data_IF_151192787312
#
_entry.id   IF_151192787312
#
_cell.length_a   1.000
_cell.length_b   1.000
_cell.length_c   1.000
_cell.angle_alpha   90.00
_cell.angle_beta   90.00
_cell.angle_gamma   90.00
#
_symmetry.space_group_name_H-M   'P 1'
#
loop_
_entity.id
_entity.type
_entity.pdbx_description
1 polymer ?
#
# COMPACT_ATOMS: atom_id res chain seq x y z
N UNK A 1 -0.04 16.75 25.18
CA UNK A 1 -0.56 17.41 24.09
C UNK A 1 -1.09 15.95 23.05
N UNK A 2 -2.58 15.93 23.10
CA UNK A 2 -2.89 14.79 22.65
C UNK A 2 -2.53 14.29 20.61
N UNK A 3 -2.40 13.26 19.93
CA UNK A 3 -1.61 13.12 18.98
C UNK A 3 -2.00 13.47 17.91
N UNK A 4 -2.07 14.53 17.09
CA UNK A 4 -2.85 14.95 16.04
C UNK A 4 -2.95 13.64 15.24
N UNK A 5 -4.20 13.30 15.02
CA UNK A 5 -4.40 12.46 13.91
C UNK A 5 -4.10 12.75 12.82
N UNK A 6 -2.63 11.99 12.29
CA UNK A 6 -2.09 12.07 10.94
C UNK A 6 -3.04 11.68 10.11
N UNK A 7 -3.47 12.08 8.85
CA UNK A 7 -4.21 11.40 7.76
C UNK A 7 -2.92 10.33 7.30
N UNK A 8 -3.62 9.05 6.64
CA UNK A 8 -3.36 8.17 6.69
C UNK A 8 -2.78 8.31 4.87
N UNK A 9 -3.76 8.54 4.40
CA UNK A 9 -3.90 9.10 2.85
C UNK A 9 -4.40 9.94 2.19
N UNK A 10 -4.10 10.27 1.07
CA UNK A 10 -5.65 11.00 0.04
C UNK A 10 -5.62 10.36 -1.00
N UNK A 11 -7.11 10.53 -1.34
CA UNK A 11 -7.47 10.22 -3.23
C UNK A 11 -7.05 11.46 -3.65
N UNK A 12 -6.29 11.51 -4.97
CA UNK A 12 -6.18 12.21 -5.75
C UNK A 12 -7.40 12.27 -6.66
N UNK A 13 -7.59 13.53 -7.57
CA UNK A 13 -8.55 13.37 -8.72
C UNK A 13 -7.53 13.17 -9.88
N UNK A 14 -7.79 12.29 -10.45
CA UNK A 14 -7.13 12.10 -11.94
C UNK A 14 -8.20 11.29 -12.83
N UNK A 15 -7.89 11.62 -14.05
CA UNK A 15 -9.10 10.87 -15.28
C UNK A 15 -9.22 9.94 -15.65
N UNK A 16 -8.80 9.21 -15.62
CA UNK A 16 -8.41 7.53 -16.12
C UNK A 16 -7.66 7.03 -15.32
N UNK A 17 -6.89 7.00 -14.79
CA UNK A 17 -6.10 6.52 -13.66
C UNK A 17 -6.58 6.41 -11.99
N UNK A 18 -6.05 5.62 -11.28
CA UNK A 18 -6.21 6.13 -10.05
C UNK A 18 -5.01 7.07 -9.17
N UNK A 19 -5.42 7.70 -8.43
CA UNK A 19 -3.91 8.94 -7.86
C UNK A 19 -4.11 8.96 -6.16
N UNK A 20 -3.04 8.63 -5.55
CA UNK A 20 -2.99 8.76 -4.08
C UNK A 20 -2.07 9.58 -3.67
N UNK A 21 -2.20 9.91 -2.31
CA UNK A 21 -0.77 10.57 -1.70
C UNK A 21 -0.92 9.79 -0.22
N UNK A 22 -0.01 9.30 0.25
CA UNK A 22 -0.08 8.69 1.57
C UNK A 22 1.09 9.04 2.15
N UNK A 23 0.69 8.87 3.72
CA UNK A 23 1.27 9.86 4.72
C UNK A 23 2.74 8.79 5.89
N UNK A 24 3.33 8.85 6.28
CA UNK A 24 4.16 8.30 7.57
C UNK A 24 5.04 8.91 8.45
N UNK A 25 4.95 8.91 9.68
CA UNK A 25 6.09 9.68 10.59
C UNK A 25 7.14 8.58 9.89
N UNK A 26 7.48 7.78 10.03
CA UNK A 26 8.63 6.86 8.98
C UNK A 26 8.47 6.16 7.77
N UNK A 27 9.58 6.29 6.78
CA UNK A 27 8.78 5.58 5.61
C UNK A 27 7.84 4.57 5.75
N UNK A 28 8.24 2.96 6.36
CA UNK A 28 7.62 1.79 7.13
C UNK A 28 6.19 2.34 6.88
N UNK A 29 5.51 3.51 7.89
CA UNK A 29 4.24 3.78 8.26
C UNK A 29 4.02 4.48 6.71
N UNK A 30 4.28 5.28 6.03
CA UNK A 30 4.17 5.75 4.35
C UNK A 30 3.93 5.11 3.47
N UNK A 31 4.83 3.55 3.84
CA UNK A 31 4.43 2.75 2.53
C UNK A 31 3.26 1.89 3.27
N UNK A 32 3.41 1.53 4.68
CA UNK A 32 1.90 0.74 5.00
C UNK A 32 0.65 1.21 4.54
N UNK A 33 0.72 2.84 4.67
CA UNK A 33 -0.27 3.57 4.10
C UNK A 33 -0.93 3.81 2.88
N UNK A 34 0.51 3.72 2.01
CA UNK A 34 0.61 3.31 0.46
C UNK A 34 -0.61 2.20 -0.18
N UNK A 35 -0.30 0.71 0.53
CA UNK A 35 -1.17 0.03 0.80
C UNK A 35 -2.42 -0.28 0.51
N UNK A 36 -2.55 0.91 1.85
CA UNK A 36 -4.01 1.19 2.65
C UNK A 36 -4.78 1.54 1.29
N UNK A 37 -3.96 2.63 1.14
CA UNK A 37 -4.43 3.48 0.02
C UNK A 37 -4.74 2.64 -1.65
N UNK A 38 -3.84 2.13 -2.43
CA UNK A 38 -4.15 0.69 -3.09
C UNK A 38 -5.35 0.32 -2.73
N UNK A 39 -5.50 -0.55 -1.25
CA UNK A 39 -6.88 -1.47 -1.38
C UNK A 39 -8.16 -0.66 -1.77
N UNK A 40 -8.09 0.84 -0.82
CA UNK A 40 -8.93 1.55 -1.00
C UNK A 40 -9.74 2.00 -2.21
N UNK A 41 -8.98 2.37 -3.66
CA UNK A 41 -9.76 2.24 -4.76
C UNK A 41 -10.26 0.94 -4.77
N UNK A 42 -10.16 -0.58 -4.66
CA UNK A 42 -10.67 -1.41 -4.74
C UNK A 42 -12.09 -1.79 -4.10
N UNK A 43 -11.19 -1.64 -2.57
CA UNK A 43 -12.58 -2.01 -1.50
C UNK A 43 -12.25 -1.46 -0.18
N UNK A 44 -13.53 -1.23 0.26
CA UNK A 44 -13.44 -0.27 1.72
C UNK A 44 -12.20 -1.56 3.03
N UNK A 45 -11.77 -1.69 3.18
CA UNK A 45 -10.06 -2.02 3.97
C UNK A 45 -10.43 -1.81 5.55
N UNK A 46 -10.93 -0.67 5.66
CA UNK A 46 -11.68 -0.85 7.11
C UNK A 46 -12.41 -1.66 7.56
N UNK A 47 -13.36 -2.12 6.89
CA UNK A 47 -14.33 -3.50 7.02
C UNK A 47 -13.54 -4.44 6.82
N UNK A 48 -12.81 -4.70 6.52
CA UNK A 48 -12.13 -6.09 6.24
C UNK A 48 -11.60 -6.62 7.63
N UNK A 49 -12.02 -7.79 8.85
CA UNK A 49 -11.32 -8.31 9.53
C UNK A 49 -10.11 -8.89 9.15
N UNK A 50 -9.22 -8.55 9.67
CA UNK A 50 -7.77 -9.40 9.61
C UNK A 50 -7.75 -10.89 10.43
N UNK A 51 -8.37 -12.23 9.69
CA UNK A 51 -8.71 -13.41 9.51
C UNK A 51 -7.68 -14.25 9.11
N UNK A 52 -7.37 -13.99 7.97
CA UNK A 52 -5.61 -14.22 7.40
C UNK A 52 -4.49 -13.85 7.12
N UNK A 53 -3.72 -14.13 7.35
CA UNK A 53 -2.50 -13.55 6.80
C UNK A 53 -1.16 -13.85 5.63
N UNK A 54 -0.44 -12.62 5.45
CA UNK A 54 0.18 -13.12 4.26
C UNK A 54 1.69 -12.25 4.33
N UNK A 55 2.59 -13.25 4.84
CA UNK A 55 4.22 -12.58 4.77
C UNK A 55 4.54 -11.83 3.30
N UNK A 56 4.93 -10.68 3.16
CA UNK A 56 5.43 -10.43 2.07
C UNK A 56 7.04 -9.67 2.12
N UNK A 57 7.95 -10.57 1.38
CA UNK A 57 9.45 -9.67 1.32
C UNK A 57 9.55 -9.66 -0.15
N UNK A 58 10.06 -7.90 -0.08
CA UNK A 58 10.55 -7.65 -1.48
C UNK A 58 11.84 -7.29 -1.24
N UNK A 59 12.59 -7.06 -3.22
CA UNK A 59 13.61 -6.38 -2.67
C UNK A 59 13.36 -5.18 -3.82
N UNK A 60 14.51 -3.97 -3.51
CA UNK A 60 14.20 -3.12 -4.48
C UNK A 60 15.54 -2.23 -4.51
N UNK A 61 16.23 -2.24 -5.65
CA UNK A 61 17.47 -1.22 -6.04
C UNK A 61 17.43 0.19 -5.50
N UNK A 62 16.51 0.80 -5.48
CA UNK A 62 15.70 2.05 -4.61
C UNK A 62 14.32 2.11 -4.36
N UNK A 63 14.07 2.87 -3.31
CA UNK A 63 12.97 3.33 -2.61
C UNK A 63 11.85 3.33 -3.32
N UNK A 64 11.80 3.93 -4.53
CA UNK A 64 10.66 3.90 -5.80
C UNK A 64 9.96 2.15 -5.71
N UNK A 65 11.15 1.70 -6.75
CA UNK A 65 11.00 0.43 -6.90
C UNK A 65 10.49 -1.05 -5.81
N UNK A 66 11.16 -0.39 -4.65
CA UNK A 66 10.61 -1.41 -3.68
C UNK A 66 9.52 -1.47 -3.06
N UNK A 67 8.79 0.57 -3.30
CA UNK A 67 7.24 0.67 -3.44
C UNK A 67 6.76 -0.17 -4.17
N UNK A 68 6.94 -0.06 -5.67
CA UNK A 68 6.06 -0.72 -6.73
C UNK A 68 6.12 -1.95 -6.50
N UNK A 69 7.06 -3.16 -6.52
CA UNK A 69 7.32 -4.40 -5.93
C UNK A 69 6.21 -4.40 -4.78
N UNK A 70 6.31 -3.47 -3.79
CA UNK A 70 5.21 -3.80 -2.35
C UNK A 70 3.67 -3.40 -2.13
N UNK A 71 3.78 -2.46 -3.15
CA UNK A 71 2.21 -2.14 -3.56
C UNK A 71 1.70 -3.39 -5.05
N UNK A 72 2.42 -3.94 -5.94
CA UNK A 72 2.13 -5.07 -6.73
C UNK A 72 1.66 -6.16 -5.62
N UNK A 73 2.47 -6.71 -4.66
CA UNK A 73 1.87 -7.72 -4.07
C UNK A 73 0.44 -7.88 -3.47
N UNK A 74 -0.09 -6.73 -3.09
CA UNK A 74 -0.88 -6.28 -2.75
C UNK A 74 -2.04 -6.46 -3.72
N UNK A 75 -1.92 -5.89 -4.80
CA UNK A 75 -2.77 -6.49 -6.22
C UNK A 75 -2.67 -7.79 -6.49
N UNK A 76 -1.24 -8.37 -6.19
CA UNK A 76 -1.06 -9.94 -6.86
C UNK A 76 -2.01 -10.80 -5.98
N UNK A 77 -1.94 -10.37 -4.80
CA UNK A 77 -2.59 -11.37 -3.63
C UNK A 77 -4.19 -11.30 -3.76
N UNK A 78 -4.69 -10.32 -4.14
CA UNK A 78 -5.44 -10.39 -4.84
C UNK A 78 -6.27 -10.53 -5.84
N UNK A 79 -5.84 -10.88 -6.76
CA UNK A 79 -5.95 -11.25 -8.08
C UNK A 79 -5.79 -12.51 -8.55
N UNK A 80 -4.97 -13.21 -7.50
CA UNK A 80 -4.30 -14.99 -7.39
C UNK A 80 -5.35 -15.59 -6.30
N UNK A 81 -5.34 -15.06 -4.63
CA UNK A 81 -5.93 -15.60 -3.74
C UNK A 81 -7.22 -14.90 -3.45
N UNK A 82 -7.40 -14.41 -4.10
CA UNK A 82 -9.09 -13.45 -3.30
C UNK A 82 -8.83 -12.50 -1.90
N UNK A 83 -7.67 -12.28 -1.93
CA UNK A 83 -7.13 -11.68 -0.35
C UNK A 83 -7.47 -10.45 -0.76
N UNK A 84 -8.39 -9.83 0.36
CA UNK A 84 -8.82 -8.26 0.77
C UNK A 84 -7.86 -8.26 2.15
N UNK A 85 -7.00 -6.88 1.26
CA UNK A 85 -6.57 -6.09 3.00
C UNK A 85 -7.17 -5.54 3.53
N UNK A 86 -6.83 -5.87 5.03
CA UNK A 86 -7.50 -5.00 6.06
C UNK A 86 -6.53 -4.34 6.89
N UNK A 87 -5.11 -5.11 6.68
CA UNK A 87 -3.74 -4.32 7.67
C UNK A 87 -2.95 -4.68 7.72
N UNK A 88 -1.85 -3.82 7.59
CA UNK A 88 -0.47 -3.83 7.51
C UNK A 88 0.48 -3.77 8.69
N UNK A 89 1.18 -4.77 8.88
CA UNK A 89 1.65 -4.82 10.68
C UNK A 89 3.34 -5.47 10.18
N UNK A 90 3.94 -5.00 10.92
CA UNK A 90 5.13 -5.46 11.37
C UNK A 90 5.94 -4.95 9.92
N UNK A 91 5.64 -4.20 9.07
CA UNK A 91 6.50 -3.13 7.88
C UNK A 91 7.87 -2.76 8.60
N UNK A 92 9.03 -3.29 7.89
CA UNK A 92 10.28 -3.26 7.82
C UNK A 92 10.86 -3.01 6.60
N UNK A 93 11.96 -1.84 6.51
CA UNK A 93 12.76 -1.25 5.35
C UNK A 93 14.17 -1.66 5.84
N UNK A 94 15.04 -2.64 5.06
CA UNK A 94 16.18 -2.38 5.28
C UNK A 94 17.42 -2.18 4.52
N UNK A 95 18.09 -1.46 4.55
CA UNK A 95 19.69 -1.95 3.68
C UNK A 95 19.68 -3.09 2.99
N UNK A 96 20.36 -3.48 1.98
CA UNK A 96 20.93 -4.38 2.08
C UNK A 96 21.64 -4.14 0.72
N UNK A 97 23.22 -5.27 0.35
CA UNK A 97 24.48 -4.80 -0.26
C UNK A 97 24.00 -4.20 -2.03
N UNK A 98 22.77 -4.53 -2.23
CA UNK A 98 22.84 -3.72 -3.58
C UNK A 98 21.13 -3.00 -3.67
N UNK A 99 20.72 -2.06 -2.80
CA UNK A 99 19.58 -1.57 -2.53
C UNK A 99 18.90 -1.97 -1.24
N UNK A 100 17.37 -2.04 -0.84
CA UNK A 100 16.95 -2.44 0.04
C UNK A 100 15.95 -3.58 -0.05
N UNK A 101 15.72 -4.28 1.03
CA UNK A 101 14.32 -4.99 1.55
C UNK A 101 13.36 -4.47 2.42
N UNK A 102 12.07 -4.94 1.94
CA UNK A 102 10.90 -4.48 2.75
C UNK A 102 10.10 -5.89 3.36
N UNK A 103 9.90 -5.93 4.28
CA UNK A 103 9.28 -7.29 5.15
C UNK A 103 7.81 -6.98 6.05
N UNK A 104 6.81 -7.60 5.51
CA UNK A 104 5.39 -6.59 5.70
C UNK A 104 4.79 -8.41 6.11
N UNK A 105 3.68 -7.97 7.01
CA UNK A 105 2.57 -8.98 7.26
C UNK A 105 1.32 -8.27 6.79
N UNK A 106 0.89 -8.85 5.70
CA UNK A 106 -0.40 -8.07 5.03
C UNK A 106 -1.83 -9.02 6.23
N UNK A 107 -2.54 -8.16 7.04
CA UNK A 107 -3.56 -8.94 7.46
C UNK A 107 -5.20 -8.59 6.91
N UNK A 108 -5.91 -9.85 6.64
CA UNK A 108 -7.00 -9.38 5.95
C UNK A 108 -8.00 -10.44 5.87
N UNK A 109 -8.48 -10.82 4.35
CA UNK A 109 -9.32 -11.85 4.94
C UNK A 109 -9.87 -12.52 3.37
N UNK A 110 -10.55 -13.44 2.75
CA UNK A 110 -10.78 -13.97 1.79
C UNK A 110 -12.71 -13.34 1.06
N UNK A 111 -12.39 -12.81 0.18
CA UNK A 111 -13.55 -12.34 -0.43
C UNK A 111 -14.02 -13.18 -0.39
N UNK A 112 -15.71 -12.82 -0.27
CA UNK A 112 -16.83 -13.79 -0.32
C UNK A 112 -18.22 -12.32 -0.41
N UNK A 113 -19.18 -13.18 -0.36
CA UNK A 113 -20.81 -11.91 -0.89
C UNK A 113 -20.79 -10.84 0.14
N UNK A 114 -20.31 -11.21 1.17
CA UNK A 114 -20.45 -9.49 2.64
C UNK A 114 -19.18 -8.92 2.30
N UNK A 115 -18.17 -8.68 0.83
CA UNK A 115 -17.72 -7.88 0.58
C UNK A 115 -18.17 -7.45 -0.76
N UNK A 116 -17.85 -5.48 -0.54
CA UNK A 116 -18.10 -5.07 -1.77
C UNK A 116 -16.80 -4.99 -2.57
N UNK A 117 -16.95 -4.65 -3.44
CA UNK A 117 -15.95 -4.63 -4.72
C UNK A 117 -16.42 -2.78 -5.39
N UNK A 118 -15.40 -2.36 -5.71
CA UNK A 118 -16.39 -1.08 -6.64
C UNK A 118 -15.00 -0.51 -7.44
N UNK A 119 -13.75 -0.97 -7.59
CA UNK A 119 -12.66 -0.19 -8.43
C UNK A 119 -11.73 -1.71 -8.74
N UNK A 120 -10.29 -1.57 -9.69
CA UNK A 120 -10.07 -2.69 -9.71
C UNK A 120 -8.57 -2.15 -10.52
N UNK A 121 -7.35 -1.88 -9.54
CA UNK A 121 -6.53 -1.67 -9.76
C UNK A 121 -5.56 -2.86 -10.55
N UNK A 122 -5.59 -2.74 -12.27
CA UNK A 122 -4.54 -3.13 -12.75
C UNK A 122 -2.96 -3.52 -12.65
N UNK A 123 -2.17 -2.12 -12.25
CA UNK A 123 -1.05 -2.16 -12.11
C UNK A 123 -0.44 -0.62 -10.93
N UNK A 124 0.67 -0.83 -10.89
CA UNK A 124 1.14 0.22 -9.91
C UNK A 124 2.41 0.36 -10.72
N UNK A 125 2.22 2.34 -10.96
CA UNK A 125 2.92 2.55 -11.71
C UNK A 125 4.16 3.49 -11.97
N UNK A 126 5.23 4.08 -12.57
CA UNK A 126 6.61 4.87 -12.39
C UNK A 126 5.77 6.14 -12.68
N UNK A 127 4.91 6.22 -13.07
CA UNK A 127 4.19 7.53 -13.45
C UNK A 127 4.09 8.62 -12.09
N UNK A 128 4.99 9.90 -12.41
CA UNK A 128 4.18 10.48 -11.03
C UNK A 128 4.85 9.85 -9.90
N UNK A 129 5.13 9.22 -9.72
CA UNK A 129 6.01 8.43 -8.41
C UNK A 129 6.75 9.01 -7.28
N UNK A 130 6.30 9.71 -6.13
CA UNK A 130 7.14 10.19 -5.45
C UNK A 130 7.63 10.13 -4.32
N UNK A 131 8.67 10.18 -3.38
CA UNK A 131 8.79 9.76 -1.63
C UNK A 131 9.56 11.13 -1.51
N UNK A 132 8.88 11.39 -0.31
CA UNK A 132 9.55 12.86 -0.38
C UNK A 132 9.78 12.54 1.53
N UNK A 133 10.83 13.07 2.05
CA UNK A 133 11.07 13.03 3.14
C UNK A 133 10.87 14.75 4.03
N UNK A 134 9.72 15.24 5.09
CA UNK A 134 10.04 16.16 5.32
C UNK A 134 9.74 16.53 7.06
N UNK A 135 8.80 17.05 7.41
CA UNK A 135 8.38 16.25 8.76
C UNK A 135 7.83 15.10 9.34
N UNK A 136 8.16 14.16 8.16
CA UNK A 136 7.58 13.02 8.23
C UNK A 136 8.25 12.30 6.66
N UNK A 137 6.97 11.10 5.91
CA UNK A 137 7.41 10.80 4.82
C UNK A 137 6.30 11.34 4.45
N UNK A 138 5.90 11.25 2.73
CA UNK A 138 4.85 11.43 2.05
C UNK A 138 5.14 10.33 0.77
N UNK A 139 4.20 9.84 0.20
CA UNK A 139 4.22 8.49 -1.05
C UNK A 139 3.27 9.05 -1.86
N UNK A 140 3.46 10.09 -3.00
CA UNK A 140 2.83 10.17 -3.88
C UNK A 140 2.58 8.95 -5.38
N UNK A 141 1.43 8.52 -5.62
CA UNK A 141 1.44 6.83 -6.72
C UNK A 141 0.28 7.31 -7.90
N UNK A 142 0.70 6.98 -8.74
CA UNK A 142 -0.65 6.37 -9.58
C UNK A 142 -0.82 5.33 -10.24
N UNK A 143 -1.56 5.04 -9.91
CA UNK A 143 -1.75 3.06 -10.90
C UNK A 143 -2.63 2.93 -11.61
N UNK A 144 -2.75 2.31 -12.22
CA UNK A 144 -3.72 1.59 -13.91
C UNK A 144 -4.81 1.08 -13.35
N UNK A 145 -6.48 1.09 -13.51
CA UNK A 145 -7.33 1.16 -12.97
C UNK A 145 -8.17 -0.13 -14.01
#
# INVERSE_FOLDING_TARGET
MAPTVMERYKILPHTADGKFQAYGRTLEEAFGNAALATASLMWDWSKVEPRVRHFVHVTGIDREQLLVKFLGEVIYLFETKRFLLGKVDGLRIRPEFAGFNLEALLGGDILSERHELYGDVKAVTYHDLKIEECEGFSVQVVVDM
#
